data_IF_269353796921
#
_entry.id   IF_269353796921
#
_cell.length_a   1.000
_cell.length_b   1.000
_cell.length_c   1.000
_cell.angle_alpha   90.00
_cell.angle_beta   90.00
_cell.angle_gamma   90.00
#
_symmetry.space_group_name_H-M   'P 1'
#
loop_
_entity.id
_entity.type
_entity.pdbx_description
1 polymer ?
#
# COMPACT_ATOMS: atom_id res chain seq x y z
N UNK A 1 38.37 27.28 -29.13
CA UNK A 1 37.49 26.54 -28.51
C UNK A 1 36.07 27.58 -27.69
N UNK A 2 35.21 27.10 -28.31
CA UNK A 2 34.04 29.00 -28.65
C UNK A 2 33.03 28.48 -26.57
N UNK A 3 33.97 29.79 -26.35
CA UNK A 3 33.56 29.98 -24.90
C UNK A 3 32.03 30.05 -24.85
N UNK A 4 31.20 29.30 -24.69
CA UNK A 4 29.02 29.31 -24.50
C UNK A 4 29.17 29.94 -23.76
N UNK A 5 29.22 29.85 -22.67
CA UNK A 5 29.21 30.67 -21.20
C UNK A 5 29.21 32.11 -21.34
N UNK A 6 30.15 32.79 -21.89
CA UNK A 6 30.66 34.16 -21.95
C UNK A 6 29.12 35.01 -23.04
N UNK A 7 28.13 34.43 -23.72
CA UNK A 7 27.56 35.23 -24.53
C UNK A 7 25.83 35.10 -23.94
N UNK A 8 25.74 34.09 -23.07
CA UNK A 8 24.67 33.61 -22.15
C UNK A 8 23.97 34.74 -20.78
N UNK A 9 23.33 36.02 -20.85
CA UNK A 9 23.03 36.60 -19.92
C UNK A 9 23.36 36.34 -18.48
N UNK A 10 23.52 36.16 -17.76
CA UNK A 10 24.06 35.47 -16.48
C UNK A 10 22.58 35.79 -15.52
N UNK A 11 21.67 36.43 -16.20
CA UNK A 11 20.46 36.66 -15.58
C UNK A 11 19.48 35.31 -15.88
N UNK A 12 19.56 34.52 -17.07
CA UNK A 12 19.33 33.44 -17.48
C UNK A 12 19.41 32.33 -16.31
N UNK A 13 20.66 32.29 -16.33
CA UNK A 13 21.09 31.32 -15.14
C UNK A 13 19.67 31.70 -13.79
N UNK A 14 19.72 32.62 -13.50
CA UNK A 14 19.31 33.25 -12.12
C UNK A 14 17.85 32.48 -12.47
N UNK A 15 17.46 32.99 -13.57
CA UNK A 15 15.87 32.98 -13.23
C UNK A 15 15.33 31.42 -13.41
N UNK A 16 16.83 30.41 -14.09
CA UNK A 16 16.57 28.81 -14.43
C UNK A 16 16.22 28.46 -12.73
N UNK A 17 17.54 28.83 -12.15
CA UNK A 17 17.98 28.92 -10.64
C UNK A 17 16.62 28.60 -9.83
N UNK A 18 15.52 30.18 -9.61
CA UNK A 18 15.44 30.58 -9.08
C UNK A 18 13.95 29.75 -9.53
N UNK A 19 13.49 29.28 -10.61
CA UNK A 19 12.26 28.59 -10.84
C UNK A 19 12.68 27.46 -10.51
N UNK A 20 13.81 26.47 -10.65
CA UNK A 20 14.39 25.07 -10.08
C UNK A 20 13.66 25.12 -8.29
N UNK A 21 14.42 26.05 -7.91
CA UNK A 21 13.92 26.57 -6.60
C UNK A 21 12.99 26.38 -6.13
N UNK A 22 12.28 27.41 -6.52
CA UNK A 22 10.61 27.52 -6.03
C UNK A 22 9.94 26.23 -6.76
N UNK A 23 9.69 25.68 -7.72
CA UNK A 23 9.72 24.06 -8.16
C UNK A 23 9.68 23.46 -7.14
N UNK A 24 11.01 23.06 -6.61
CA UNK A 24 11.28 21.95 -5.33
C UNK A 24 10.66 22.26 -4.33
N UNK A 25 10.57 23.69 -3.44
CA UNK A 25 10.10 23.72 -3.02
C UNK A 25 8.43 23.61 -2.42
N UNK A 26 7.74 23.64 -3.47
CA UNK A 26 6.40 23.39 -3.80
C UNK A 26 6.14 21.63 -3.99
N UNK A 27 7.06 21.10 -4.42
CA UNK A 27 6.66 19.39 -4.68
C UNK A 27 7.51 18.58 -3.47
N UNK A 28 8.39 19.20 -3.24
CA UNK A 28 9.16 17.86 -2.11
C UNK A 28 9.01 18.11 -0.82
N UNK A 29 7.54 19.25 -0.15
CA UNK A 29 7.02 18.50 1.19
C UNK A 29 5.85 17.92 0.53
N UNK A 30 5.39 17.72 -0.06
CA UNK A 30 4.31 16.66 -0.27
C UNK A 30 5.19 15.33 -0.94
N UNK A 31 6.20 15.15 -1.72
CA UNK A 31 6.73 13.96 -1.73
C UNK A 31 7.05 13.22 -0.53
N UNK A 32 7.77 14.06 0.28
CA UNK A 32 8.71 13.50 1.71
C UNK A 32 7.19 12.90 2.61
N UNK A 33 5.84 13.84 2.41
CA UNK A 33 4.82 13.35 3.26
C UNK A 33 4.66 11.94 3.05
N UNK A 34 4.25 12.08 1.30
CA UNK A 34 3.86 10.38 0.36
C UNK A 34 4.89 9.53 1.08
N UNK A 35 5.70 9.76 1.03
CA UNK A 35 7.31 8.87 1.46
C UNK A 35 7.13 8.27 2.59
N UNK A 36 7.12 9.34 3.54
CA UNK A 36 6.97 8.95 4.61
C UNK A 36 5.55 8.22 5.17
N UNK A 37 4.11 8.51 4.67
CA UNK A 37 3.10 7.66 4.81
C UNK A 37 3.20 6.40 4.00
N UNK A 38 3.91 6.03 3.17
CA UNK A 38 4.36 5.03 2.76
C UNK A 38 5.21 3.93 3.20
N UNK A 39 5.73 4.40 4.23
CA UNK A 39 6.68 3.96 4.66
C UNK A 39 6.01 3.56 6.09
N UNK A 40 5.29 4.53 6.71
CA UNK A 40 4.57 4.03 7.82
C UNK A 40 3.37 3.57 8.18
N UNK A 41 2.56 2.94 6.58
CA UNK A 41 1.18 2.32 6.24
C UNK A 41 2.35 0.78 6.07
N UNK A 42 3.44 0.96 5.30
CA UNK A 42 3.99 -0.50 5.25
C UNK A 42 4.36 -1.31 6.02
N UNK A 43 5.46 -0.75 7.42
CA UNK A 43 5.56 -0.48 8.19
C UNK A 43 4.15 -1.64 9.54
N UNK A 44 3.41 -0.62 9.64
CA UNK A 44 2.12 -0.64 10.57
C UNK A 44 1.77 -2.16 10.03
N UNK A 45 1.44 -2.52 8.06
CA UNK A 45 1.00 -4.01 7.72
C UNK A 45 1.67 -4.74 8.55
N UNK A 46 3.12 -4.63 8.20
CA UNK A 46 4.26 -5.79 8.40
C UNK A 46 3.99 -6.09 9.86
N UNK A 47 4.38 -5.36 10.99
CA UNK A 47 3.97 -5.66 11.93
C UNK A 47 2.79 -6.45 12.59
N UNK A 48 1.28 -5.62 11.88
CA UNK A 48 0.57 -6.35 12.07
C UNK A 48 0.52 -7.97 11.44
N UNK A 49 1.14 -8.40 10.45
CA UNK A 49 1.31 -9.86 9.60
C UNK A 49 2.78 -10.10 10.01
N UNK A 50 3.61 -9.86 11.30
CA UNK A 50 4.85 -10.49 11.17
C UNK A 50 5.15 -12.19 11.29
N UNK A 51 3.55 -12.33 12.07
CA UNK A 51 4.05 -13.90 12.28
C UNK A 51 3.68 -15.12 10.89
N UNK A 52 2.84 -14.45 9.62
CA UNK A 52 2.17 -14.83 8.80
C UNK A 52 2.81 -14.20 7.81
N UNK A 53 3.27 -13.10 7.51
CA UNK A 53 3.97 -12.25 6.13
C UNK A 53 5.78 -11.63 6.57
N UNK A 54 6.38 -11.87 5.69
CA UNK A 54 6.76 -12.12 4.34
C UNK A 54 6.79 -13.66 4.43
N UNK A 55 7.46 -14.00 5.43
CA UNK A 55 7.94 -15.55 5.32
C UNK A 55 7.35 -16.35 6.78
N UNK A 56 6.16 -17.02 6.50
CA UNK A 56 5.52 -17.55 7.81
C UNK A 56 6.50 -18.27 8.68
N UNK A 57 6.47 -18.57 9.91
CA UNK A 57 7.52 -19.18 10.23
C UNK A 57 6.66 -20.34 10.94
N UNK A 58 5.07 -19.85 11.12
CA UNK A 58 3.96 -21.07 11.76
C UNK A 58 2.90 -20.38 11.09
N UNK A 59 1.97 -20.88 10.93
CA UNK A 59 0.60 -20.25 10.39
C UNK A 59 -0.44 -20.83 11.84
N UNK A 60 -1.10 -19.64 12.20
CA UNK A 60 -2.06 -19.57 13.32
C UNK A 60 -2.81 -20.77 13.14
N UNK A 61 -3.20 -21.80 13.97
CA UNK A 61 -4.09 -22.97 13.80
C UNK A 61 -5.68 -22.32 13.18
N UNK A 62 -6.12 -21.06 14.01
CA UNK A 62 -7.07 -20.62 13.84
C UNK A 62 -6.88 -19.59 13.38
N UNK A 63 -6.51 -19.45 11.66
CA UNK A 63 -6.19 -18.49 11.36
C UNK A 63 -7.58 -17.48 10.63
N UNK A 64 -8.55 -17.81 11.19
CA UNK A 64 -9.82 -16.85 11.20
C UNK A 64 -10.12 -15.56 12.12
N UNK A 65 -9.82 -16.51 13.08
CA UNK A 65 -9.47 -15.36 14.84
C UNK A 65 -8.21 -14.66 14.49
N UNK A 66 -7.47 -14.92 14.04
CA UNK A 66 -6.20 -13.97 13.47
C UNK A 66 -6.19 -12.88 12.67
N UNK A 67 -7.34 -13.45 11.47
CA UNK A 67 -7.10 -12.60 11.04
C UNK A 67 -8.09 -11.28 11.13
N UNK A 68 -9.52 -11.71 12.27
CA UNK A 68 -10.40 -10.68 12.38
C UNK A 68 -10.10 -10.20 13.43
N UNK A 69 -9.16 -10.43 14.45
CA UNK A 69 -8.24 -9.56 15.50
C UNK A 69 -8.21 -8.60 15.05
N UNK A 70 -7.42 -8.45 13.64
CA UNK A 70 -6.07 -8.18 12.75
C UNK A 70 -6.80 -6.92 11.95
N UNK A 71 -8.52 -7.50 11.63
CA UNK A 71 -8.45 -6.30 10.46
C UNK A 71 -9.18 -5.01 10.83
N UNK A 72 -9.21 -4.44 11.91
CA UNK A 72 -9.56 -3.30 12.38
C UNK A 72 -8.51 -2.53 12.54
N UNK A 73 -7.38 -2.90 12.96
CA UNK A 73 -6.10 -2.27 12.46
C UNK A 73 -5.25 -2.17 11.52
N UNK A 74 -6.02 -3.19 10.47
CA UNK A 74 -5.13 -3.08 9.19
C UNK A 74 -6.86 -1.92 8.08
N UNK A 75 -8.02 -2.06 8.57
CA UNK A 75 -8.77 -1.26 8.09
C UNK A 75 -7.92 0.04 8.30
N UNK A 76 -7.98 0.71 10.05
CA UNK A 76 -7.34 2.41 10.21
C UNK A 76 -6.27 2.38 8.90
N UNK A 77 -4.97 1.75 8.88
CA UNK A 77 -4.11 2.47 8.04
C UNK A 77 -4.70 2.13 6.98
N UNK A 78 -4.89 1.54 6.33
CA UNK A 78 -5.74 1.72 4.78
C UNK A 78 -6.69 3.11 4.61
N UNK A 79 -7.35 3.59 5.67
CA UNK A 79 -7.79 4.50 5.76
C UNK A 79 -7.06 5.42 5.27
N UNK A 80 -6.09 5.36 6.63
CA UNK A 80 -4.99 7.10 6.64
C UNK A 80 -3.86 7.19 5.45
N UNK A 81 -3.50 5.98 5.03
CA UNK A 81 -2.88 5.67 3.70
C UNK A 81 -3.36 6.32 2.46
N UNK A 82 -4.79 6.24 2.36
CA UNK A 82 -5.67 5.97 1.25
C UNK A 82 -5.36 7.92 0.47
N UNK A 83 -5.44 8.97 1.13
CA UNK A 83 -5.01 10.10 0.79
C UNK A 83 -3.69 10.54 0.36
N UNK A 84 -2.84 9.30 0.72
CA UNK A 84 -1.14 9.97 -0.31
C UNK A 84 -1.58 8.74 -1.50
N UNK A 85 -2.37 7.94 -1.76
CA UNK A 85 -2.16 7.02 -3.36
C UNK A 85 -2.74 7.97 -4.29
N UNK A 86 -1.55 8.32 -4.86
CA UNK A 86 -2.26 9.07 -6.11
C UNK A 86 -3.24 8.64 -6.86
N UNK A 87 -4.41 9.84 -7.31
CA UNK A 87 -5.75 9.73 -7.65
C UNK A 87 -5.72 8.57 -8.82
N UNK A 88 -5.25 8.21 -9.65
CA UNK A 88 -4.90 7.57 -11.30
C UNK A 88 -5.13 6.09 -10.60
N UNK A 89 -4.72 5.83 -9.43
CA UNK A 89 -4.20 4.90 -8.00
C UNK A 89 -5.38 4.44 -7.65
N UNK A 90 -6.14 5.67 -7.01
CA UNK A 90 -6.81 5.16 -5.95
C UNK A 90 -8.19 4.07 -6.06
N UNK A 91 -8.93 3.89 -7.69
CA UNK A 91 -9.21 2.70 -7.40
C UNK A 91 -8.97 1.76 -7.88
N UNK A 92 -7.96 1.36 -8.16
CA UNK A 92 -7.01 0.11 -7.83
C UNK A 92 -6.83 -0.43 -6.67
N UNK A 93 -6.73 0.68 -6.10
CA UNK A 93 -6.09 0.96 -4.31
C UNK A 93 -7.57 0.10 -3.87
N UNK A 94 -8.47 0.79 -3.93
CA UNK A 94 -9.74 0.76 -3.12
C UNK A 94 -9.97 -0.89 -3.50
N UNK A 95 -9.97 -1.45 -4.82
CA UNK A 95 -10.02 -2.89 -5.58
C UNK A 95 -9.21 -3.70 -4.73
N UNK A 96 -7.46 -3.51 -4.60
CA UNK A 96 -6.80 -4.34 -3.86
C UNK A 96 -7.47 -4.64 -2.47
N UNK A 97 -7.56 -3.21 -1.88
CA UNK A 97 -8.37 -3.34 -0.63
C UNK A 97 -10.06 -4.03 -0.15
N UNK A 98 -10.29 -4.01 -1.39
CA UNK A 98 -11.92 -4.74 -1.47
C UNK A 98 -11.51 -6.54 -2.03
N UNK A 99 -10.27 -7.06 -2.67
CA UNK A 99 -9.99 -8.27 -2.48
C UNK A 99 -9.42 -9.20 -1.22
N UNK A 100 -8.62 -8.14 -0.63
CA UNK A 100 -8.01 -8.49 0.96
C UNK A 100 -8.71 -8.62 1.39
N UNK A 101 -10.71 -7.68 1.29
CA UNK A 101 -11.22 -7.90 2.86
C UNK A 101 -12.48 -9.09 2.60
N UNK A 102 -12.58 -9.45 1.38
CA UNK A 102 -13.83 -9.37 1.03
C UNK A 102 -14.91 -9.28 0.28
N UNK A 103 -15.78 -9.56 0.29
CA UNK A 103 -17.07 -9.29 -0.60
C UNK A 103 -18.06 -8.60 0.19
N UNK A 104 -17.98 -8.09 1.01
CA UNK A 104 -19.02 -7.80 2.42
C UNK A 104 -18.40 -6.38 2.81
N UNK A 105 -19.33 -5.57 2.70
CA UNK A 105 -18.52 -3.95 3.19
C UNK A 105 -18.78 -3.71 4.62
N UNK A 106 -19.61 -4.28 5.49
CA UNK A 106 -19.80 -3.70 6.60
C UNK A 106 -19.88 -4.63 8.06
N UNK A 107 -19.42 -6.40 7.32
CA UNK A 107 -19.01 -6.79 8.41
C UNK A 107 -17.84 -7.93 8.23
N UNK A 108 -16.73 -7.44 7.36
CA UNK A 108 -15.63 -8.16 7.28
C UNK A 108 -15.10 -9.46 8.48
N UNK A 109 -15.33 -10.79 7.87
CA UNK A 109 -14.83 -11.93 8.27
C UNK A 109 -15.95 -12.43 9.82
N UNK A 110 -17.18 -11.53 9.87
CA UNK A 110 -18.28 -11.85 10.65
C UNK A 110 -18.60 -13.26 10.29
N UNK A 111 -18.87 -13.09 8.98
CA UNK A 111 -19.60 -13.85 8.22
C UNK A 111 -18.33 -15.02 7.58
N UNK A 112 -18.60 -16.38 7.75
CA UNK A 112 -18.43 -17.32 7.37
C UNK A 112 -17.92 -17.59 5.74
N UNK A 113 -18.63 -16.77 5.03
CA UNK A 113 -18.47 -16.70 3.81
C UNK A 113 -17.86 -15.94 3.20
N UNK A 114 -16.83 -14.94 3.60
CA UNK A 114 -16.10 -13.98 3.34
C UNK A 114 -14.95 -14.44 3.99
N UNK A 115 -14.48 -15.10 4.66
CA UNK A 115 -13.01 -15.98 4.84
C UNK A 115 -12.85 -17.45 4.22
N UNK A 116 -13.87 -17.33 3.29
CA UNK A 116 -13.53 -19.18 2.14
C UNK A 116 -12.47 -18.67 1.32
N UNK A 117 -12.02 -17.48 0.48
CA UNK A 117 -11.28 -16.89 -0.09
C UNK A 117 -9.56 -17.37 0.54
N UNK A 118 -9.80 -17.41 2.30
CA UNK A 118 -8.47 -17.82 2.52
C UNK A 118 -8.58 -19.13 3.35
N UNK A 119 -9.20 -20.22 2.93
CA UNK A 119 -9.64 -21.11 3.54
C UNK A 119 -8.68 -22.08 2.27
N UNK A 120 -8.54 -23.55 2.80
CA UNK A 120 -7.79 -24.51 2.14
C UNK A 120 -8.95 -25.25 1.07
N UNK A 121 -9.97 -24.97 1.05
CA UNK A 121 -10.63 -25.61 0.83
C UNK A 121 -12.59 -24.39 0.46
N UNK A 122 -12.58 -24.49 -0.99
CA UNK A 122 -13.58 -23.41 -1.45
C UNK A 122 -15.29 -24.00 -0.82
N UNK A 123 -15.80 -23.14 -0.94
CA UNK A 123 -17.63 -23.53 -1.00
C UNK A 123 -18.13 -24.77 -1.59
N UNK A 124 -17.35 -25.18 -3.08
CA UNK A 124 -17.67 -26.35 -3.70
C UNK A 124 -16.52 -27.39 -3.65
N UNK A 125 -15.61 -27.47 -2.10
CA UNK A 125 -14.68 -28.43 -1.98
C UNK A 125 -13.42 -28.72 -3.14
N UNK A 126 -13.84 -27.35 -4.17
CA UNK A 126 -12.31 -27.44 -4.81
C UNK A 126 -10.87 -27.08 -4.02
N UNK A 127 -10.07 -27.76 -3.99
CA UNK A 127 -8.84 -26.94 -3.37
C UNK A 127 -8.36 -25.57 -3.47
N UNK A 128 -8.04 -25.25 -2.68
CA UNK A 128 -7.63 -23.46 -2.84
C UNK A 128 -6.59 -23.24 -1.52
N UNK A 129 -5.77 -22.67 -2.15
CA UNK A 129 -4.44 -21.95 -1.64
C UNK A 129 -4.80 -20.72 -0.75
N UNK A 130 -5.49 -20.84 0.33
CA UNK A 130 -6.08 -19.38 0.92
C UNK A 130 -5.10 -18.60 1.67
N UNK A 131 -3.97 -19.52 2.16
CA UNK A 131 -2.73 -18.77 3.02
C UNK A 131 -1.52 -18.04 1.59
N UNK A 132 -1.87 -18.90 0.28
CA UNK A 132 -1.42 -18.21 -0.77
C UNK A 132 -2.27 -17.06 -1.29
N UNK A 133 -3.47 -17.29 -1.17
CA UNK A 133 -4.28 -15.90 -1.74
C UNK A 133 -4.24 -14.80 -0.77
N UNK A 134 -4.08 -14.96 0.59
CA UNK A 134 -3.59 -13.96 1.66
C UNK A 134 -2.31 -13.09 1.43
N UNK A 135 -1.31 -13.97 1.01
CA UNK A 135 0.02 -13.65 0.81
C UNK A 135 -0.12 -12.62 -0.37
N UNK A 136 -0.89 -13.21 -2.00
CA UNK A 136 -0.97 -12.22 -2.66
C UNK A 136 -1.82 -11.40 -2.69
N UNK A 137 -3.07 -10.84 -2.05
CA UNK A 137 -3.91 -10.17 -2.11
C UNK A 137 -3.15 -8.61 -1.16
N UNK A 138 -2.40 -9.15 0.01
CA UNK A 138 -1.70 -8.55 0.80
C UNK A 138 -0.51 -7.49 -0.03
N UNK A 139 0.67 -8.56 -0.31
CA UNK A 139 1.28 -8.05 -1.65
C UNK A 139 0.80 -6.81 -2.59
N UNK A 140 -0.42 -7.43 -3.25
CA UNK A 140 -1.18 -6.64 -3.87
C UNK A 140 -1.01 -5.26 -3.45
N UNK A 141 -1.39 -5.09 -2.19
CA UNK A 141 -2.42 -3.98 -1.35
C UNK A 141 -1.18 -3.27 -0.57
N UNK A 142 0.00 -4.01 -0.57
CA UNK A 142 1.27 -3.22 0.15
C UNK A 142 2.33 -2.90 -0.91
N UNK A 143 1.73 -3.48 -2.44
CA UNK A 143 2.48 -2.57 -3.50
C UNK A 143 2.06 -1.18 -3.80
N UNK A 144 1.50 -0.57 -3.29
CA UNK A 144 1.05 0.42 -3.32
C UNK A 144 2.00 1.55 -2.53
N UNK A 145 2.95 1.34 -1.70
CA UNK A 145 3.98 2.02 -0.81
C UNK A 145 5.23 2.15 -1.44
N UNK A 146 5.17 0.76 -2.15
CA UNK A 146 6.59 0.39 -2.68
C UNK A 146 7.18 1.56 -3.78
N UNK A 147 6.51 2.29 -4.39
CA UNK A 147 6.89 3.06 -5.09
C UNK A 147 6.61 4.39 -5.18
N UNK A 148 7.58 4.76 -3.57
CA UNK A 148 7.61 6.49 -3.44
C UNK A 148 9.16 6.89 -3.27
#
# INVERSE_FOLDING_TARGET
MIDIFSWIPTGVFILIGTFTATLTAFVMPRYNRCREASIQFRNAILDCFKEVYPHPDKWPDDFKSYLIDRYPLIQAEVQKYRPFVPFYKIRKYDDAWNNFRGFDKDDCFSRETDFFQYRDYSLDGVPNDGKMNFRENLAKLLSFSNKI
#
